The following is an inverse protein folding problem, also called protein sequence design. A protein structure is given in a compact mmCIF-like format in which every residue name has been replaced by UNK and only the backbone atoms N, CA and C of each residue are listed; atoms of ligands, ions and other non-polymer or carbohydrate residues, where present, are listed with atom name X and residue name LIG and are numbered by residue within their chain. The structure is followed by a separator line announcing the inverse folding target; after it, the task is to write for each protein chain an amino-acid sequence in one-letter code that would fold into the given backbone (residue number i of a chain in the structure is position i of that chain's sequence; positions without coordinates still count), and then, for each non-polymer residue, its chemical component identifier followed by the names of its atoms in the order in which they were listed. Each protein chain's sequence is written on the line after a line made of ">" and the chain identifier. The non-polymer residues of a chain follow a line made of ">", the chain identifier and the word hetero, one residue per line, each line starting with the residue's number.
data_IF_712659609520
#
_entry.id   IF_712659609520
#
_cell.length_a   1.000
_cell.length_b   1.000
_cell.length_c   1.000
_cell.angle_alpha   90.00
_cell.angle_beta   90.00
_cell.angle_gamma   90.00
#
_symmetry.space_group_name_H-M   'P 1'
#
loop_
_entity.id
_entity.type
_entity.pdbx_description
1 polymer ?
#
# COMPACT_ATOMS: atom_id res chain seq x y z
N UNK A 1 5.29 -19.51 11.29
CA UNK A 1 4.14 -18.64 11.43
C UNK A 1 4.24 -18.77 13.18
N UNK A 2 4.01 -17.58 13.44
CA UNK A 2 3.61 -17.54 14.72
C UNK A 2 2.54 -17.36 15.83
N UNK A 3 2.04 -18.52 15.43
CA UNK A 3 0.59 -18.75 15.87
C UNK A 3 -0.46 -17.95 16.95
N UNK A 4 -0.48 -16.61 16.17
CA UNK A 4 -1.31 -15.53 16.63
C UNK A 4 -2.44 -15.19 15.65
N UNK A 5 -4.09 -15.10 16.28
CA UNK A 5 -5.05 -14.73 15.79
C UNK A 5 -4.54 -13.20 14.99
N UNK A 6 -4.88 -12.77 13.69
CA UNK A 6 -4.34 -11.80 12.93
C UNK A 6 -5.58 -10.92 13.75
N UNK A 7 -5.15 -9.72 14.11
CA UNK A 7 -6.21 -8.61 14.49
C UNK A 7 -7.14 -7.94 13.59
N UNK A 8 -8.57 -7.87 14.00
CA UNK A 8 -9.04 -7.24 12.64
C UNK A 8 -8.62 -6.16 11.80
N UNK A 9 -8.31 -5.33 13.02
CA UNK A 9 -7.61 -3.67 12.44
C UNK A 9 -6.41 -4.33 11.46
N UNK A 10 -5.96 -5.24 11.05
CA UNK A 10 -4.81 -5.64 10.08
C UNK A 10 -5.21 -5.79 8.58
N UNK A 11 -7.41 -6.15 9.20
CA UNK A 11 -7.60 -6.85 7.36
C UNK A 11 -8.64 -5.65 7.18
N UNK A 12 -7.95 -3.91 7.54
CA UNK A 12 -8.18 -3.19 6.30
C UNK A 12 -7.19 -2.24 6.69
N UNK A 13 -6.65 -1.58 5.44
CA UNK A 13 -5.81 -0.74 5.00
C UNK A 13 -5.59 0.34 4.23
N UNK A 14 -5.60 1.38 3.74
CA UNK A 14 -4.98 1.97 2.86
C UNK A 14 -3.50 1.34 1.77
N UNK A 15 -3.76 1.41 0.50
CA UNK A 15 -2.56 1.25 -0.18
C UNK A 15 -2.22 2.19 -0.74
N UNK A 16 -0.96 2.68 -0.29
CA UNK A 16 -0.39 3.82 -0.68
C UNK A 16 -0.23 4.04 -2.00
N UNK A 17 -0.11 3.07 -3.09
CA UNK A 17 0.85 2.59 -4.14
C UNK A 17 -0.35 2.73 -4.81
N UNK A 18 -1.58 2.31 -4.59
CA UNK A 18 -2.82 2.38 -5.36
C UNK A 18 -3.53 3.79 -5.38
N UNK A 19 -3.25 4.00 -4.13
CA UNK A 19 -3.84 5.81 -4.15
C UNK A 19 -2.89 6.84 -4.56
N UNK A 20 -1.86 6.90 -4.68
CA UNK A 20 -0.74 7.58 -5.49
C UNK A 20 -0.80 7.42 -6.93
N UNK A 21 -0.91 6.10 -7.57
CA UNK A 21 -1.09 5.82 -9.26
C UNK A 21 -2.28 6.55 -9.24
N UNK A 22 -3.95 6.26 -8.84
CA UNK A 22 -4.99 7.30 -8.95
C UNK A 22 -5.24 8.50 -8.89
N UNK A 23 -4.21 9.28 -7.93
CA UNK A 23 -4.07 10.64 -7.60
C UNK A 23 -3.25 10.71 -8.78
N UNK A 24 -2.49 10.60 -9.35
CA UNK A 24 -0.41 11.20 -9.38
C UNK A 24 -0.85 10.50 -11.02
N UNK A 25 -1.67 9.90 -11.45
CA UNK A 25 -1.87 8.64 -12.74
C UNK A 25 -0.28 8.23 -12.93
N UNK A 26 0.65 7.80 -12.14
CA UNK A 26 2.01 6.98 -12.47
C UNK A 26 1.82 5.39 -11.92
N UNK A 27 2.14 5.06 -12.79
CA UNK A 27 1.93 3.33 -13.02
C UNK A 27 3.08 3.00 -12.25
N UNK A 28 2.47 2.00 -10.83
CA UNK A 28 2.77 0.71 -10.00
C UNK A 28 4.72 1.46 -8.91
N UNK A 29 4.04 2.95 -8.69
CA UNK A 29 5.42 3.59 -7.76
C UNK A 29 5.77 3.40 -6.87
N UNK A 30 7.59 2.74 -6.94
CA UNK A 30 8.06 2.51 -5.59
C UNK A 30 8.62 3.76 -5.23
N UNK A 31 8.75 3.31 -4.06
CA UNK A 31 8.60 4.68 -2.88
C UNK A 31 9.59 5.37 -3.29
N UNK A 32 10.53 5.52 -3.53
CA UNK A 32 11.69 6.41 -4.37
C UNK A 32 11.03 7.41 -5.43
N UNK A 33 10.17 6.57 -6.14
CA UNK A 33 9.80 7.13 -7.32
C UNK A 33 8.39 8.17 -6.97
N UNK A 34 7.96 7.80 -5.81
CA UNK A 34 6.49 8.60 -5.15
C UNK A 34 6.96 9.60 -4.59
N UNK A 35 8.01 9.65 -3.72
CA UNK A 35 9.03 11.25 -3.14
C UNK A 35 9.48 11.52 -4.41
N UNK A 36 10.43 11.10 -5.05
CA UNK A 36 10.46 12.00 -6.74
C UNK A 36 9.74 12.84 -7.17
N UNK A 37 8.41 11.86 -7.66
CA UNK A 37 7.06 13.01 -7.96
C UNK A 37 6.44 13.83 -6.91
N UNK A 38 6.66 13.76 -5.62
CA UNK A 38 6.37 14.69 -5.15
C UNK A 38 7.45 15.63 -4.75
N UNK A 39 8.16 15.60 -5.20
CA UNK A 39 9.40 16.56 -5.23
C UNK A 39 10.00 16.23 -3.91
N UNK A 40 9.86 15.43 -3.08
CA UNK A 40 10.40 15.20 -1.91
C UNK A 40 11.91 14.46 -1.87
N UNK A 41 12.64 14.65 -1.38
CA UNK A 41 14.19 13.51 -1.03
C UNK A 41 13.75 12.10 -0.22
N UNK A 42 14.36 10.77 -0.13
CA UNK A 42 14.75 10.07 0.61
C UNK A 42 15.40 10.55 1.77
N UNK A 43 15.05 10.61 3.14
CA UNK A 43 15.34 10.74 4.43
C UNK A 43 16.05 9.44 4.82
N UNK A 44 17.00 8.88 5.44
CA UNK A 44 17.53 8.07 7.09
C UNK A 44 18.47 7.25 6.26
N UNK A 45 18.11 5.81 6.82
CA UNK A 45 19.01 4.50 6.07
C UNK A 45 17.67 4.01 4.78
N UNK A 46 18.83 3.32 3.80
CA UNK A 46 17.86 2.54 3.01
C UNK A 46 17.50 1.50 3.28
N UNK A 47 16.05 0.71 3.81
CA UNK A 47 15.92 -0.52 4.40
C UNK A 47 15.55 -0.25 5.66
N UNK A 48 15.33 0.78 6.42
CA UNK A 48 15.47 1.14 7.39
C UNK A 48 13.58 0.74 8.21
N UNK A 49 13.13 -0.16 8.11
CA UNK A 49 11.65 0.22 8.68
C UNK A 49 11.43 1.37 9.34
N UNK A 50 11.89 2.16 9.81
CA UNK A 50 11.16 3.76 10.73
C UNK A 50 11.56 4.80 10.20
N UNK A 51 12.38 4.44 8.82
CA UNK A 51 13.12 5.70 7.86
C UNK A 51 11.63 5.54 6.58
N UNK A 52 11.82 4.16 6.36
CA UNK A 52 10.50 3.86 5.67
C UNK A 52 9.00 4.43 5.73
N UNK A 53 8.70 4.21 7.19
CA UNK A 53 7.64 4.58 7.67
C UNK A 53 7.33 6.34 7.46
N UNK A 54 8.66 7.21 7.98
CA UNK A 54 8.39 8.31 8.05
C UNK A 54 8.46 9.12 6.93
N UNK A 55 9.54 8.25 5.65
CA UNK A 55 9.33 8.63 4.07
C UNK A 55 7.71 8.53 3.92
N UNK A 56 7.17 7.61 4.10
CA UNK A 56 5.53 7.26 3.68
C UNK A 56 4.59 8.18 4.50
N UNK A 57 4.46 8.79 5.46
CA UNK A 57 4.24 9.80 6.04
C UNK A 57 4.33 11.01 5.14
N UNK A 58 5.10 11.51 5.13
CA UNK A 58 5.77 12.82 4.27
C UNK A 58 4.81 12.78 3.01
N UNK A 59 5.35 11.55 1.94
CA UNK A 59 4.15 11.49 0.85
C UNK A 59 2.82 11.74 1.28
N UNK A 60 1.72 10.62 2.41
CA UNK A 60 0.40 10.83 2.89
C UNK A 60 0.20 12.11 3.12
N UNK A 61 1.03 13.17 3.83
CA UNK A 61 1.01 14.72 3.73
C UNK A 61 0.92 15.34 2.79
N UNK A 62 2.10 15.14 1.90
CA UNK A 62 1.54 15.83 0.51
C UNK A 62 0.59 15.38 0.01
N UNK A 63 0.37 14.46 -0.30
CA UNK A 63 -0.68 14.04 -1.52
C UNK A 63 -2.08 15.09 -0.65
N UNK A 64 -2.37 14.56 0.76
CA UNK A 64 -3.32 15.43 1.38
C UNK A 64 -3.11 17.00 1.25
N UNK A 65 -2.22 17.70 0.97
CA UNK A 65 -2.08 18.89 1.05
C UNK A 65 -2.48 19.31 -0.79
N UNK A 66 -2.31 18.20 -1.53
CA UNK A 66 -2.50 18.80 -2.88
C UNK A 66 -4.24 18.13 -2.95
N UNK A 67 -4.61 18.03 -2.05
CA UNK A 67 -6.00 17.42 -2.18
C UNK A 67 -6.87 16.42 -2.02
N UNK A 68 -5.74 15.45 -2.30
CA UNK A 68 -6.44 13.90 -1.63
C UNK A 68 -6.92 13.65 -0.35
N UNK A 69 -8.10 12.92 -0.29
CA UNK A 69 -8.81 12.97 0.87
C UNK A 69 -8.90 11.44 0.89
N UNK A 70 -8.34 10.65 1.71
CA UNK A 70 -8.58 9.29 2.05
C UNK A 70 -10.21 9.07 2.35
N UNK A 71 -10.56 8.70 1.72
CA UNK A 71 -11.92 8.02 2.28
C UNK A 71 -11.85 5.97 2.67
N UNK A 72 -13.16 5.88 3.21
CA UNK A 72 -13.05 4.61 3.67
C UNK A 72 -13.77 3.58 2.91
N UNK A 73 -13.90 4.23 1.03
CA UNK A 73 -14.02 3.28 -0.02
C UNK A 73 -13.13 3.32 -0.69
N UNK A 74 -11.80 3.93 -0.42
CA UNK A 74 -10.33 4.08 -0.71
C UNK A 74 -9.70 3.16 -0.29
N UNK A 75 -10.23 2.11 1.15
CA UNK A 75 -9.11 1.17 1.81
C UNK A 75 -9.57 -0.35 1.12
N UNK A 76 -8.56 -0.91 1.42
CA UNK A 76 -8.42 -2.44 0.81
C UNK A 76 -8.86 -2.92 2.14
N UNK A 77 -10.05 -4.23 1.97
CA UNK A 77 -9.97 -4.80 3.17
C UNK A 77 -9.61 -6.40 2.79
N UNK A 78 -9.61 -7.82 3.16
CA UNK A 78 -9.24 -8.95 2.75
C UNK A 78 -10.65 -9.59 4.19
N UNK A 79 -11.51 -10.53 3.45
CA UNK A 79 -12.35 -11.37 4.16
C UNK A 79 -11.91 -12.46 5.51
N UNK A 80 -12.41 -12.35 6.49
CA UNK A 80 -12.24 -13.27 7.60
C UNK A 80 -11.59 -14.30 7.75
N UNK A 81 -12.13 -15.37 6.43
CA UNK A 81 -11.58 -16.34 5.55
C UNK A 81 -10.63 -16.79 5.07
N UNK A 82 -10.18 -15.12 4.74
CA UNK A 82 -8.57 -15.16 3.60
C UNK A 82 -7.45 -15.78 4.93
N UNK A 83 -6.67 -16.35 4.29
CA UNK A 83 -4.95 -16.61 4.50
C UNK A 83 -4.28 -16.79 3.48
N UNK A 84 -3.60 -15.50 3.84
CA UNK A 84 -2.32 -14.81 2.77
C UNK A 84 -1.30 -16.05 2.95
N UNK A 85 -1.20 -16.89 3.86
CA UNK A 85 -0.33 -17.37 3.84
C UNK A 85 -0.30 -18.75 3.27
N UNK A 86 -1.65 -19.04 2.77
CA UNK A 86 -2.03 -20.12 1.79
C UNK A 86 -2.42 -19.82 0.25
N UNK A 87 -2.18 -17.84 -0.50
CA UNK A 87 -2.64 -17.61 -0.95
C UNK A 87 -1.01 -17.52 -1.62
N UNK A 88 -0.62 -18.27 -2.78
CA UNK A 88 0.51 -18.07 -4.10
C UNK A 88 1.15 -16.71 -4.18
N UNK A 89 -0.14 -15.41 -4.73
CA UNK A 89 -0.01 -14.10 -5.22
C UNK A 89 0.48 -13.52 -4.18
N UNK A 90 0.39 -13.70 -2.90
CA UNK A 90 0.88 -12.97 -1.64
C UNK A 90 2.05 -13.44 -1.93
N UNK A 91 2.81 -14.12 -1.60
CA UNK A 91 4.28 -14.76 -1.08
C UNK A 91 5.16 -13.75 -2.30
N UNK A 92 4.24 -14.06 -3.86
CA UNK A 92 4.80 -13.01 -4.78
C UNK A 92 4.59 -11.64 -4.75
N UNK A 93 3.64 -10.95 -3.44
CA UNK A 93 3.66 -9.67 -3.79
C UNK A 93 4.95 -8.79 -3.58
N UNK A 94 5.99 -9.77 -2.61
CA UNK A 94 7.49 -9.44 -2.73
C UNK A 94 8.66 -9.53 -3.31
N UNK A 95 8.29 -10.36 -5.01
CA UNK A 95 9.19 -10.92 -5.67
C UNK A 95 8.59 -10.56 -6.97
N UNK A 96 7.45 -9.89 -7.04
CA UNK A 96 6.59 -10.00 -8.59
C UNK A 96 5.71 -8.35 -8.66
N UNK A 97 6.39 -7.42 -8.81
CA UNK A 97 5.62 -5.87 -8.92
C UNK A 97 4.29 -6.06 -9.30
N UNK A 98 4.18 -7.19 -10.08
CA UNK A 98 3.37 -7.13 -11.01
C UNK A 98 1.41 -7.97 -10.31
N UNK A 99 1.71 -8.65 -9.27
CA UNK A 99 0.88 -9.40 -9.05
C UNK A 99 -0.90 -8.60 -8.32
N UNK A 100 -0.64 -7.62 -7.76
CA UNK A 100 -2.17 -6.83 -7.57
C UNK A 100 -2.89 -6.08 -8.45
N UNK A 101 -2.93 -6.54 -9.79
CA UNK A 101 -3.83 -6.58 -10.73
C UNK A 101 -4.56 -7.76 -10.89
N UNK A 102 -4.44 -8.71 -10.22
CA UNK A 102 -5.01 -10.21 -10.83
C UNK A 102 -5.74 -10.80 -8.94
N UNK A 103 -5.88 -9.86 -8.08
CA UNK A 103 -6.87 -10.47 -6.92
C UNK A 103 -8.32 -9.71 -7.62
N UNK A 104 -8.67 -10.34 -8.09
CA UNK A 104 -10.16 -9.91 -8.75
C UNK A 104 -11.24 -9.40 -7.05
N UNK A 105 -10.70 -8.29 -7.09
CA UNK A 105 -11.86 -7.79 -6.11
C UNK A 105 -13.61 -7.65 -7.04
N UNK A 106 -14.20 -8.81 -6.44
CA UNK A 106 -15.50 -8.99 -6.52
C UNK A 106 -16.03 -7.42 -6.25
N UNK A 107 -16.26 -7.13 -7.45
CA UNK A 107 -17.20 -5.90 -7.27
C UNK A 107 -18.45 -6.10 -7.00
N UNK A 108 -19.74 -6.33 -6.02
CA UNK A 108 -21.21 -6.51 -5.31
C UNK A 108 -21.27 -5.40 -6.28
N UNK A 109 -22.46 -5.79 -7.48
CA UNK A 109 -22.89 -4.50 -8.20
C UNK A 109 -23.76 -4.26 -7.34
#
# INVERSE_FOLDING_TARGET
>A
RKNITLPRYFRKFFDLQRLFTKFKGLEKPHLKKMLRACGLEYEGKHHSGIDDCKNIAKICMKLHSEGLRFKAEDMTSFSEEYDPGTDPSFRDYNTSSSLLTQVKFSQEE
#
